data_IF_648174682998
#
_entry.id   IF_648174682998
#
_cell.length_a   1.000
_cell.length_b   1.000
_cell.length_c   1.000
_cell.angle_alpha   90.00
_cell.angle_beta   90.00
_cell.angle_gamma   90.00
#
_symmetry.space_group_name_H-M   'P 1'
#
loop_
_entity.id
_entity.type
_entity.pdbx_description
1 polymer ?
#
# COMPACT_ATOMS: atom_id res chain seq x y z
N UNK A 1 13.80 1.95 1.11
CA UNK A 1 14.52 3.25 0.29
C UNK A 1 14.22 2.78 -0.69
N UNK A 2 12.59 3.62 -1.25
CA UNK A 2 12.13 3.93 -2.59
C UNK A 2 12.96 4.45 -3.20
N UNK A 3 13.51 4.20 -4.28
CA UNK A 3 13.73 4.89 -5.79
C UNK A 3 13.34 5.03 -6.47
N UNK A 4 11.72 5.63 -6.30
CA UNK A 4 11.04 5.50 -7.74
C UNK A 4 10.59 7.21 -7.52
N UNK A 5 10.58 8.07 -9.05
CA UNK A 5 9.86 8.96 -10.00
C UNK A 5 9.18 8.31 -10.26
N UNK A 6 7.96 8.89 -9.63
CA UNK A 6 6.86 8.28 -10.34
C UNK A 6 6.16 9.19 -11.32
N UNK A 7 6.12 8.56 -12.75
CA UNK A 7 5.75 9.07 -13.80
C UNK A 7 4.14 10.26 -13.82
N UNK A 8 3.99 10.76 -14.73
CA UNK A 8 2.88 11.60 -14.38
C UNK A 8 1.54 10.83 -14.86
N UNK A 9 0.38 10.53 -14.11
CA UNK A 9 -0.38 9.81 -14.43
C UNK A 9 -1.27 8.77 -13.71
N UNK A 10 -0.09 8.27 -12.52
CA UNK A 10 -0.40 7.08 -11.78
C UNK A 10 -1.10 6.79 -10.83
N UNK A 11 -1.76 5.82 -10.12
CA UNK A 11 -2.39 6.05 -8.51
C UNK A 11 -1.45 4.51 -8.39
N UNK A 12 -1.17 5.22 -7.07
CA UNK A 12 -0.47 4.68 -6.37
C UNK A 12 -1.09 4.52 -4.95
N UNK A 13 -0.96 2.93 -4.00
CA UNK A 13 -1.13 2.73 -3.02
C UNK A 13 -0.31 2.13 -1.86
N UNK A 14 0.50 3.19 -1.43
CA UNK A 14 1.94 3.16 -0.26
C UNK A 14 1.26 2.67 1.03
N UNK A 15 1.98 1.98 1.49
CA UNK A 15 1.44 1.18 2.96
C UNK A 15 2.73 0.69 3.70
N UNK A 16 3.04 0.17 4.93
CA UNK A 16 3.99 -0.68 5.55
C UNK A 16 2.70 -2.06 6.64
N UNK A 17 3.81 -2.44 7.33
CA UNK A 17 2.85 -3.72 7.92
C UNK A 17 2.33 -3.62 9.78
N UNK A 18 1.41 -3.52 9.63
CA UNK A 18 0.86 -3.91 11.27
C UNK A 18 -0.78 -3.80 11.37
N UNK A 19 -1.18 -4.45 12.71
CA UNK A 19 -2.15 -5.15 13.46
C UNK A 19 -3.65 -4.01 14.29
N UNK A 20 -4.56 -4.62 14.02
CA UNK A 20 -5.65 -3.40 14.37
C UNK A 20 -6.60 -3.71 15.64
N UNK A 21 -7.92 -2.66 15.69
CA UNK A 21 -9.31 -3.33 16.50
C UNK A 21 -9.63 -1.60 15.87
N UNK A 22 -11.10 -1.87 15.46
CA UNK A 22 -12.02 -1.06 15.25
C UNK A 22 -12.53 0.33 15.11
N UNK A 23 -13.77 0.70 14.60
CA UNK A 23 -15.11 0.75 14.05
C UNK A 23 -15.38 1.76 13.08
N UNK A 24 -16.01 1.79 12.30
CA UNK A 24 -17.21 3.30 11.68
C UNK A 24 -17.88 3.29 10.76
N UNK A 25 -19.33 3.11 10.48
CA UNK A 25 -19.93 3.05 9.77
C UNK A 25 -20.33 3.41 8.10
N UNK A 26 -19.64 4.07 7.43
CA UNK A 26 -18.96 4.61 5.79
C UNK A 26 -19.09 2.99 5.79
N UNK A 27 -18.66 1.58 6.08
CA UNK A 27 -17.83 1.10 5.90
C UNK A 27 -18.70 0.14 4.92
N UNK A 28 -20.36 0.34 5.80
CA UNK A 28 -21.14 -0.97 5.24
C UNK A 28 -21.35 -1.14 3.70
N UNK A 29 -21.27 0.10 2.53
CA UNK A 29 -21.55 -0.38 1.06
C UNK A 29 -20.34 -0.69 0.88
N UNK A 30 -19.25 -0.57 1.01
CA UNK A 30 -17.49 -0.55 1.00
C UNK A 30 -17.35 -2.14 0.85
N UNK A 31 -17.81 -2.83 2.17
CA UNK A 31 -17.66 -4.04 2.63
C UNK A 31 -18.99 -5.08 1.67
N UNK A 32 -19.69 -4.79 1.54
CA UNK A 32 -20.91 -5.24 0.13
C UNK A 32 -19.95 -5.12 -1.24
N UNK A 33 -19.66 -3.99 -1.58
CA UNK A 33 -19.07 -4.49 -3.08
C UNK A 33 -17.57 -5.14 -2.79
N UNK A 34 -17.10 -4.95 -1.43
CA UNK A 34 -15.66 -5.63 -1.76
C UNK A 34 -15.79 -7.20 -1.18
N UNK A 35 -17.06 -7.76 -0.69
CA UNK A 35 -17.46 -9.13 -0.67
C UNK A 35 -17.56 -9.79 -2.61
N UNK A 36 -18.17 -8.64 -3.12
CA UNK A 36 -17.57 -9.49 -4.41
C UNK A 36 -16.70 -9.14 -4.98
N UNK A 37 -15.26 -8.90 -4.31
CA UNK A 37 -14.15 -9.11 -4.60
C UNK A 37 -13.50 -10.37 -4.38
N UNK A 38 -14.42 -10.81 -3.23
CA UNK A 38 -14.01 -11.91 -2.77
C UNK A 38 -14.87 -13.28 -3.63
N UNK A 39 -15.67 -13.28 -3.84
CA UNK A 39 -16.89 -13.57 -5.08
C UNK A 39 -16.21 -13.78 -6.41
N UNK A 40 -15.55 -13.43 -6.84
CA UNK A 40 -15.30 -13.23 -8.25
C UNK A 40 -14.03 -14.52 -9.13
N UNK A 41 -14.19 -15.21 -7.79
CA UNK A 41 -13.39 -16.68 -8.19
C UNK A 41 -11.64 -16.03 -8.55
N UNK A 42 -11.15 -15.10 -8.50
CA UNK A 42 -10.02 -14.89 -8.63
C UNK A 42 -8.97 -15.44 -8.11
N UNK A 43 -7.81 -16.51 -8.80
CA UNK A 43 -7.02 -16.49 -7.77
C UNK A 43 -5.52 -16.31 -8.31
N UNK A 44 -5.33 -15.38 -7.27
CA UNK A 44 -3.99 -14.92 -7.45
C UNK A 44 -2.68 -15.72 -7.49
N UNK A 45 -1.97 -15.71 -9.00
CA UNK A 45 -1.11 -15.77 -9.07
C UNK A 45 -0.12 -15.35 -9.04
N UNK A 46 0.19 -14.99 -7.48
CA UNK A 46 1.44 -14.31 -7.23
C UNK A 46 3.07 -14.78 -7.45
N UNK A 47 3.82 -13.80 -8.34
CA UNK A 47 4.93 -14.27 -8.67
C UNK A 47 6.04 -12.79 -7.92
N UNK A 48 6.78 -13.39 -7.32
CA UNK A 48 8.01 -12.44 -7.05
C UNK A 48 8.71 -12.27 -7.86
N UNK A 49 9.48 -11.16 -8.54
CA UNK A 49 10.70 -10.79 -9.02
C UNK A 49 11.22 -9.56 -8.59
N UNK A 50 12.79 -10.22 -8.32
CA UNK A 50 13.75 -9.18 -7.25
C UNK A 50 14.12 -7.69 -8.62
N UNK A 51 14.37 -6.64 -7.78
CA UNK A 51 15.00 -5.90 -8.65
C UNK A 51 16.43 -5.60 -8.36
N UNK A 52 17.28 -6.18 -9.63
CA UNK A 52 18.15 -6.17 -9.58
C UNK A 52 19.86 -5.29 -8.89
N UNK A 53 19.05 -4.09 -9.44
CA UNK A 53 19.99 -2.52 -9.05
C UNK A 53 19.92 -2.86 -7.53
N UNK A 54 18.67 -3.08 -7.21
CA UNK A 54 18.29 -2.84 -4.88
C UNK A 54 19.47 -4.14 -4.74
N UNK A 55 19.48 -5.29 -5.01
CA UNK A 55 19.84 -6.39 -4.32
C UNK A 55 21.36 -5.65 -4.69
N UNK A 56 22.51 -4.92 -5.17
CA UNK A 56 23.45 -4.60 -4.26
C UNK A 56 23.53 -3.84 -3.32
N UNK A 57 22.01 -3.34 -2.31
CA UNK A 57 22.01 -2.47 -1.37
C UNK A 57 21.81 -3.43 0.04
N UNK A 58 21.64 -5.17 -0.66
CA UNK A 58 21.87 -5.77 0.77
C UNK A 58 20.06 -5.52 1.59
N UNK A 59 19.23 -5.02 0.91
CA UNK A 59 17.68 -4.57 1.64
C UNK A 59 16.92 -5.23 0.82
N UNK A 60 15.85 -5.72 1.12
CA UNK A 60 14.92 -6.42 0.47
C UNK A 60 14.27 -5.50 0.12
N UNK A 61 14.05 -5.72 -1.70
CA UNK A 61 13.23 -4.74 -2.73
C UNK A 61 12.38 -5.80 -3.72
N UNK A 62 11.85 -5.98 -4.05
CA UNK A 62 10.84 -6.82 -4.96
C UNK A 62 10.07 -6.65 -5.28
N UNK A 63 9.19 -6.72 -6.52
CA UNK A 63 8.17 -7.15 -7.54
C UNK A 63 7.26 -8.27 -6.77
N UNK A 64 5.48 -7.66 -6.41
CA UNK A 64 5.25 -8.87 -6.43
C UNK A 64 3.92 -8.62 -7.05
N UNK A 65 3.78 -9.32 -8.71
CA UNK A 65 3.20 -9.36 -9.78
C UNK A 65 1.48 -9.88 -9.30
N UNK A 66 0.13 -9.43 -10.33
CA UNK A 66 -0.49 -9.93 -9.97
C UNK A 66 -1.40 -10.20 -8.68
N UNK A 67 -1.22 -9.05 -7.62
CA UNK A 67 -1.93 -9.28 -6.10
C UNK A 67 -3.41 -9.01 -6.25
N UNK A 68 -3.60 -8.16 -6.94
CA UNK A 68 -4.57 -7.45 -7.51
C UNK A 68 -4.90 -7.94 -8.91
N UNK A 69 -6.41 -8.15 -9.77
CA UNK A 69 -6.75 -8.36 -11.07
C UNK A 69 -6.82 -6.71 -11.15
N UNK A 70 -7.09 -6.70 -12.91
CA UNK A 70 -7.44 -5.36 -13.58
C UNK A 70 -9.02 -4.90 -12.59
N UNK A 71 -9.62 -5.86 -12.85
CA UNK A 71 -10.86 -5.37 -12.39
C UNK A 71 -11.36 -5.04 -10.89
N UNK A 72 -10.37 -5.85 -9.90
CA UNK A 72 -10.08 -5.37 -8.85
C UNK A 72 -9.07 -3.36 -8.59
N UNK A 73 -8.59 -3.41 -9.56
CA UNK A 73 -7.79 -2.36 -9.73
C UNK A 73 -8.72 -0.86 -10.08
N UNK A 74 -9.54 -1.92 -11.16
CA UNK A 74 -10.56 -1.08 -11.41
C UNK A 74 -11.65 -0.30 -10.90
N UNK A 75 -12.21 -0.91 -9.72
CA UNK A 75 -12.76 -1.26 -8.89
C UNK A 75 -12.69 -0.16 -8.06
N UNK A 76 -11.27 -0.54 -7.44
CA UNK A 76 -10.51 0.42 -6.37
C UNK A 76 -10.94 1.64 -6.79
N UNK A 77 -10.51 2.28 -8.25
CA UNK A 77 -10.58 3.96 -8.67
C UNK A 77 -11.66 4.46 -8.14
N UNK A 78 -12.60 3.50 -9.14
CA UNK A 78 -13.62 3.89 -9.00
C UNK A 78 -14.71 4.26 -7.63
N UNK A 79 -14.12 3.63 -6.91
CA UNK A 79 -14.86 3.72 -5.47
C UNK A 79 -14.20 4.75 -4.41
N UNK A 80 -12.58 5.25 -4.94
CA UNK A 80 -11.80 6.40 -3.95
C UNK A 80 -12.12 7.56 -5.05
N UNK A 81 -12.40 7.58 -5.82
CA UNK A 81 -12.56 8.64 -6.97
C UNK A 81 -14.18 9.37 -6.40
N UNK A 82 -15.31 8.43 -5.69
CA UNK A 82 -16.63 8.75 -5.64
C UNK A 82 -16.48 9.13 -4.58
N UNK A 83 -15.31 8.66 -3.06
CA UNK A 83 -15.32 9.01 -1.70
C UNK A 83 -14.93 10.30 -2.01
N UNK A 84 -13.99 10.36 -3.09
CA UNK A 84 -13.32 12.36 -2.94
C UNK A 84 -12.08 12.33 -2.30
N UNK A 85 -10.95 12.64 -3.12
CA UNK A 85 -9.36 13.16 -2.57
C UNK A 85 -9.61 14.43 -2.19
N UNK A 86 -8.66 14.62 -0.88
CA UNK A 86 -8.10 15.67 -0.74
C UNK A 86 -7.38 16.23 -1.89
N UNK A 87 -7.41 17.13 -2.37
CA UNK A 87 -6.42 17.90 -2.80
C UNK A 87 -4.61 18.10 -2.32
N UNK A 88 -3.95 17.90 -3.15
CA UNK A 88 -2.45 18.12 -2.66
C UNK A 88 -2.12 19.49 -2.09
N UNK A 89 -2.68 20.63 -2.70
CA UNK A 89 -2.61 21.78 -1.41
C UNK A 89 -2.85 21.79 -0.36
N UNK A 90 -4.10 21.08 -0.04
CA UNK A 90 -4.50 20.90 1.30
C UNK A 90 -3.65 20.04 2.05
N UNK A 91 -2.79 19.28 1.70
CA UNK A 91 -2.09 18.25 2.49
C UNK A 91 -0.54 18.13 2.33
N UNK A 92 0.17 18.32 1.04
CA UNK A 92 1.18 18.56 1.06
C UNK A 92 2.18 19.70 1.22
N UNK A 93 1.32 21.21 1.88
CA UNK A 93 2.01 22.37 2.28
C UNK A 93 3.03 21.88 3.09
N UNK A 94 3.38 21.11 4.21
CA UNK A 94 4.32 20.80 5.12
C UNK A 94 5.30 19.42 4.36
N UNK A 95 4.88 19.62 3.28
CA UNK A 95 6.28 18.23 2.84
C UNK A 95 6.68 18.73 1.23
N UNK A 96 7.68 18.55 1.29
CA UNK A 96 8.76 19.07 0.20
C UNK A 96 9.45 17.86 -0.81
N UNK A 97 9.05 16.67 -0.25
CA UNK A 97 9.18 15.02 -1.17
C UNK A 97 7.88 14.87 -1.89
N UNK A 98 7.11 15.37 -1.71
CA UNK A 98 5.45 15.14 -2.37
C UNK A 98 4.48 16.17 -3.09
N UNK A 99 3.58 16.12 -3.76
CA UNK A 99 2.75 16.97 -4.17
C UNK A 99 1.53 15.60 -5.16
N UNK A 100 0.66 15.21 -4.15
CA UNK A 100 -0.18 14.38 -4.74
C UNK A 100 -1.65 14.63 -4.21
N UNK A 101 -2.86 14.13 -5.09
CA UNK A 101 -4.39 14.51 -4.03
C UNK A 101 -4.31 12.77 -3.03
N UNK A 102 -4.65 12.77 -2.31
CA UNK A 102 -4.98 11.85 -0.95
C UNK A 102 -5.89 11.50 -0.68
N UNK A 103 -6.46 10.55 -0.61
CA UNK A 103 -7.52 9.70 0.43
C UNK A 103 -6.66 8.62 1.36
N UNK A 104 -7.01 8.50 2.51
CA UNK A 104 -6.57 7.32 3.68
C UNK A 104 -8.13 7.29 4.14
N UNK A 105 -7.50 6.02 4.17
CA UNK A 105 -8.88 5.11 4.41
C UNK A 105 -8.86 3.72 5.65
N UNK A 106 -9.28 3.43 6.36
CA UNK A 106 -8.62 2.36 7.47
C UNK A 106 -9.96 1.35 6.94
N UNK A 107 -9.32 0.24 6.54
CA UNK A 107 -10.06 -1.09 5.95
C UNK A 107 -9.27 -2.32 6.06
N UNK A 108 -9.95 -2.81 7.06
CA UNK A 108 -9.40 -4.10 7.91
C UNK A 108 -9.82 -5.34 6.82
N UNK A 109 -10.81 -5.56 6.06
CA UNK A 109 -11.02 -6.20 4.99
C UNK A 109 -10.23 -6.89 4.02
N UNK A 110 -9.74 -5.13 3.29
CA UNK A 110 -9.32 -5.07 2.34
C UNK A 110 -7.48 -5.49 3.09
N UNK A 111 -7.21 -5.03 3.92
CA UNK A 111 -6.46 -5.07 4.53
C UNK A 111 -5.85 -7.18 4.41
N UNK A 112 -6.81 -7.68 4.80
CA UNK A 112 -6.98 -9.44 5.92
C UNK A 112 -6.62 -9.52 3.76
N UNK A 113 -7.20 -9.32 2.95
CA UNK A 113 -7.50 -10.08 1.34
C UNK A 113 -5.70 -9.92 0.79
N UNK A 114 -5.59 -8.47 1.22
CA UNK A 114 -3.68 -8.24 0.47
C UNK A 114 -3.38 -9.17 0.94
N UNK A 115 -3.32 -9.18 2.53
CA UNK A 115 -2.06 -9.91 3.19
C UNK A 115 -2.46 -11.40 2.66
N UNK A 116 -3.10 -12.21 2.69
CA UNK A 116 -3.47 -13.41 2.63
C UNK A 116 -3.05 -13.79 1.52
N UNK A 117 -2.80 -12.73 0.10
CA UNK A 117 -2.27 -12.89 -0.91
C UNK A 117 -0.84 -12.84 -1.11
N UNK A 118 -0.01 -12.52 -0.22
CA UNK A 118 0.70 -11.72 -0.07
C UNK A 118 1.95 -12.41 0.93
N UNK A 119 1.57 -12.69 2.16
CA UNK A 119 2.37 -12.97 3.32
C UNK A 119 3.32 -14.27 2.71
N UNK A 120 3.23 -14.86 2.28
CA UNK A 120 4.21 -16.60 2.19
C UNK A 120 5.33 -15.54 1.05
N UNK A 121 5.06 -14.42 0.20
CA UNK A 121 6.52 -13.86 -0.15
C UNK A 121 6.84 -12.90 0.03
N UNK A 122 6.84 -12.28 1.33
CA UNK A 122 7.39 -11.33 2.09
C UNK A 122 8.24 -12.44 3.33
N UNK A 123 9.51 -11.43 3.70
CA UNK A 123 10.58 -11.84 4.18
C UNK A 123 9.98 -12.36 5.45
N UNK A 124 9.97 -13.28 5.94
CA UNK A 124 9.68 -13.22 7.31
C UNK A 124 10.54 -13.03 8.24
N UNK A 125 11.69 -12.75 8.14
CA UNK A 125 12.41 -11.87 8.89
C UNK A 125 13.37 -11.26 8.25
N UNK A 126 13.68 -10.51 9.77
CA UNK A 126 14.27 -9.57 8.57
C UNK A 126 16.02 -9.40 10.32
N UNK A 127 17.36 -9.03 10.08
CA UNK A 127 17.97 -8.52 10.76
C UNK A 127 18.57 -7.09 10.50
N UNK A 128 17.99 -6.64 12.04
CA UNK A 128 18.24 -5.11 12.15
C UNK A 128 18.97 -4.87 13.48
N UNK A 129 20.27 -4.01 13.64
CA UNK A 129 21.07 -3.43 14.59
C UNK A 129 21.25 -4.97 15.64
N UNK A 130 21.68 -5.88 15.11
CA UNK A 130 21.68 -7.42 15.96
C UNK A 130 20.77 -8.23 16.45
N UNK A 131 19.48 -7.25 15.77
CA UNK A 131 18.08 -8.31 16.35
C UNK A 131 17.17 -8.96 15.42
N UNK A 132 16.56 -9.68 15.48
CA UNK A 132 15.96 -10.49 14.50
C UNK A 132 14.71 -10.18 14.68
N UNK A 133 14.14 -9.63 13.64
CA UNK A 133 12.81 -8.92 13.60
C UNK A 133 11.52 -10.21 12.74
N UNK A 134 10.12 -10.64 13.21
CA UNK A 134 9.21 -11.54 12.50
C UNK A 134 8.32 -10.93 12.02
N UNK A 135 8.34 -10.90 10.89
CA UNK A 135 6.81 -10.39 9.86
C UNK A 135 6.17 -10.71 10.92
N UNK A 136 4.52 -9.71 10.88
CA UNK A 136 3.41 -9.53 12.01
C UNK A 136 2.29 -9.54 10.77
N UNK A 137 2.17 -8.31 10.22
CA UNK A 137 0.66 -8.12 9.05
C UNK A 137 0.88 -6.92 8.54
N UNK A 138 -0.09 -6.36 7.53
CA UNK A 138 -0.19 -5.20 6.86
C UNK A 138 -1.00 -3.90 7.67
N UNK A 139 -0.52 -2.83 7.53
CA UNK A 139 -0.89 -1.28 8.36
C UNK A 139 -2.35 -1.05 7.63
N UNK A 140 -3.26 -1.30 8.56
CA UNK A 140 -5.00 -1.17 8.15
C UNK A 140 -4.83 -0.14 7.43
N UNK A 141 -4.00 1.16 7.37
CA UNK A 141 -4.39 2.58 7.07
C UNK A 141 -3.86 2.37 5.65
N UNK A 142 -4.68 2.37 4.85
CA UNK A 142 -4.07 3.21 3.42
C UNK A 142 -4.37 4.08 2.75
N UNK A 143 -3.22 4.84 2.11
CA UNK A 143 -3.21 5.58 1.32
C UNK A 143 -3.13 5.42 -0.18
N UNK A 144 -4.48 6.23 -0.67
CA UNK A 144 -4.52 6.29 -2.30
C UNK A 144 -4.25 7.18 -2.35
N UNK A 145 -3.30 7.45 -3.27
CA UNK A 145 -2.26 8.81 -3.90
C UNK A 145 -2.67 8.77 -5.46
N UNK A 146 -3.06 9.75 -5.47
CA UNK A 146 -3.84 10.15 -7.14
C UNK A 146 -2.92 11.28 -7.77
N UNK A 147 -2.25 11.28 -8.68
CA UNK A 147 -1.06 11.80 -9.55
C UNK A 147 -1.36 12.36 -10.87
N UNK A 148 -1.72 14.06 -11.34
CA UNK A 148 -2.21 14.58 -12.13
C UNK A 148 -0.96 15.42 -12.72
N UNK A 149 -1.11 15.88 -14.15
CA UNK A 149 -0.13 16.32 -14.52
C UNK A 149 0.74 17.48 -13.43
N UNK A 150 2.15 17.23 -13.13
CA UNK A 150 3.00 18.29 -12.16
C UNK A 150 2.82 17.88 -10.65
N UNK A 151 2.20 16.59 -10.45
CA UNK A 151 2.23 15.57 -9.46
C UNK A 151 3.66 15.19 -9.18
N UNK A 152 4.16 14.61 -7.92
CA UNK A 152 5.39 14.34 -7.93
C UNK A 152 5.25 13.29 -6.83
N UNK A 153 6.71 12.61 -6.61
CA UNK A 153 6.99 12.16 -5.43
C UNK A 153 8.33 11.93 -5.24
N UNK A 154 9.26 12.63 -4.67
CA UNK A 154 10.78 12.67 -4.75
C UNK A 154 11.05 12.00 -3.86
N UNK A 155 12.34 11.69 -3.90
CA UNK A 155 13.35 10.94 -2.91
C UNK A 155 13.33 10.77 -1.43
N UNK A 156 12.76 10.51 -0.95
CA UNK A 156 12.84 10.53 0.40
C UNK A 156 12.90 9.01 1.43
N UNK A 157 12.91 9.08 2.96
CA UNK A 157 12.65 7.93 3.57
C UNK A 157 11.40 8.30 4.35
N UNK A 158 10.37 7.10 4.12
CA UNK A 158 9.21 6.96 4.87
C UNK A 158 8.86 6.87 6.98
N UNK A 159 8.21 7.30 7.08
CA UNK A 159 7.77 7.59 8.70
C UNK A 159 7.42 6.01 8.80
N UNK A 160 7.79 5.95 10.27
CA UNK A 160 7.72 4.45 10.61
C UNK A 160 6.39 4.68 11.20
N UNK A 161 5.19 3.95 11.50
CA UNK A 161 3.95 3.90 12.05
C UNK A 161 4.53 2.85 13.23
N UNK A 162 4.08 2.81 14.64
CA UNK A 162 4.31 2.42 15.58
C UNK A 162 2.42 1.60 16.28
N UNK A 163 2.31 0.67 16.42
CA UNK A 163 1.15 0.16 16.88
C UNK A 163 1.16 -0.20 17.92
N UNK A 164 1.69 0.77 19.40
CA UNK A 164 1.41 0.16 20.84
C UNK A 164 0.79 -0.75 21.47
N UNK A 165 -0.59 -1.22 20.84
CA UNK A 165 -1.18 -2.28 21.61
C UNK A 165 -0.99 -3.31 20.91
N UNK A 166 -0.64 -3.46 19.25
CA UNK A 166 0.00 -5.27 19.16
C UNK A 166 1.85 -4.69 19.63
N UNK A 167 2.38 -4.23 20.15
CA UNK A 167 3.93 -3.83 20.07
C UNK A 167 4.24 -4.33 18.88
N UNK A 168 3.89 -3.51 17.47
CA UNK A 168 4.18 -3.87 16.21
C UNK A 168 5.15 -2.69 15.29
N UNK A 169 5.64 -2.24 14.70
CA UNK A 169 6.55 -1.61 14.00
C UNK A 169 6.67 -1.36 12.40
N UNK A 170 6.35 -0.69 11.36
CA UNK A 170 7.08 -0.37 10.32
C UNK A 170 8.60 -0.72 10.12
N UNK A 171 8.77 -1.43 9.01
CA UNK A 171 10.28 -1.62 8.62
C UNK A 171 10.40 -1.73 6.99
N UNK A 172 9.35 -1.98 6.49
CA UNK A 172 8.95 -2.30 4.76
C UNK A 172 8.26 -1.19 4.45
N UNK A 173 8.35 -0.87 3.19
CA UNK A 173 7.01 -0.08 2.48
C UNK A 173 6.90 -1.20 1.37
N UNK A 174 5.10 -1.14 1.43
CA UNK A 174 4.33 -1.86 0.20
C UNK A 174 3.88 -1.13 -0.56
N UNK A 175 3.87 -1.08 -1.96
CA UNK A 175 3.11 0.14 -2.91
C UNK A 175 2.44 -0.55 -3.74
N UNK A 176 1.46 -0.70 -4.15
CA UNK A 176 0.61 -1.59 -4.93
C UNK A 176 0.09 0.00 -5.88
N UNK A 177 0.50 -0.73 -7.15
CA UNK A 177 0.12 0.27 -8.32
C UNK A 177 -1.44 -0.04 -9.27
N UNK A 178 -2.36 0.71 -9.17
CA UNK A 178 -4.05 0.11 -9.15
C UNK A 178 -4.06 0.65 -11.09
N UNK A 179 -3.03 1.47 -11.92
CA UNK A 179 -2.97 1.57 -13.28
C UNK A 179 -1.60 1.41 -13.43
N UNK A 180 -1.64 1.63 -14.92
CA UNK A 180 0.11 1.10 -16.00
C UNK A 180 -0.12 2.17 -17.49
N UNK A 181 -0.07 3.58 -16.67
CA UNK A 181 -0.21 4.33 -17.97
C UNK A 181 1.35 3.95 -18.60
#
# INVERSE_FOLDING_TARGET
MTLLSAPTGWNEMVYAPILNDSNDENISQIQKNMLLMDSNNWCPRVSRKTVEEVEQVKKPCFVLDQVLSKDECKLMIELSEKMGYEDADKFCYAYNDRFNDRLMSDDPKFTEIVWNRIKQHLPQTLSKDGRTLHLASINPRWRLCKYKPGHYFNKHVDGSFEDHKNKTKSYLTLIIYLNSQ
#
